data_IF_408579914912
#
_entry.id   IF_408579914912
#
_cell.length_a   1.000
_cell.length_b   1.000
_cell.length_c   1.000
_cell.angle_alpha   90.00
_cell.angle_beta   90.00
_cell.angle_gamma   90.00
#
_symmetry.space_group_name_H-M   'P 1'
#
loop_
_entity.id
_entity.type
_entity.pdbx_description
1 polymer ?
#
# COMPACT_ATOMS: atom_id res chain seq x y z
N UNK A 1 -16.38 7.63 -0.16
CA UNK A 1 -15.05 6.96 0.05
C UNK A 1 -14.59 6.73 -1.00
N UNK A 2 -15.44 6.21 -2.62
CA UNK A 2 -15.03 6.52 -3.61
C UNK A 2 -14.35 7.49 -4.50
N UNK A 3 -14.94 8.72 -4.21
CA UNK A 3 -14.54 10.27 -4.40
C UNK A 3 -13.29 10.29 -3.97
N UNK A 4 -12.76 10.28 -2.70
CA UNK A 4 -11.62 10.45 -1.91
C UNK A 4 -10.16 9.34 -2.56
N UNK A 5 -10.64 8.10 -3.13
CA UNK A 5 -9.56 7.13 -3.59
C UNK A 5 -9.40 7.94 -5.53
N UNK A 6 -10.69 8.28 -5.83
CA UNK A 6 -10.22 8.79 -7.43
C UNK A 6 -9.49 10.33 -7.46
N UNK A 7 -9.81 10.83 -6.73
CA UNK A 7 -8.95 12.10 -6.49
C UNK A 7 -7.69 11.95 -6.17
N UNK A 8 -7.40 10.89 -5.11
CA UNK A 8 -5.70 10.46 -4.36
C UNK A 8 -5.11 9.98 -5.59
N UNK A 9 -5.54 9.23 -6.79
CA UNK A 9 -5.00 8.33 -7.63
C UNK A 9 -5.06 10.10 -8.98
N UNK A 10 -5.56 10.63 -9.15
CA UNK A 10 -5.04 11.93 -10.15
C UNK A 10 -4.13 12.72 -9.37
N UNK A 11 -3.95 12.74 -8.26
CA UNK A 11 -2.87 13.52 -7.41
C UNK A 11 -1.85 12.56 -8.07
N UNK A 12 -1.56 11.65 -7.74
CA UNK A 12 0.02 10.44 -7.92
C UNK A 12 -0.40 10.38 -9.57
N UNK A 13 -0.96 10.33 -10.06
CA UNK A 13 -0.46 10.41 -11.63
C UNK A 13 -0.23 11.93 -12.29
N UNK A 14 -0.36 12.69 -11.52
CA UNK A 14 0.44 14.09 -11.88
C UNK A 14 1.59 14.10 -11.17
N UNK A 15 2.48 12.91 -10.76
CA UNK A 15 3.48 13.22 -9.84
C UNK A 15 3.58 13.81 -8.48
N UNK A 16 2.74 13.66 -8.04
CA UNK A 16 2.54 14.54 -6.37
C UNK A 16 2.79 12.92 -5.63
N UNK A 17 4.14 13.60 -4.87
CA UNK A 17 4.46 12.12 -3.61
C UNK A 17 3.59 12.36 -2.41
N UNK A 18 3.43 11.01 -1.81
CA UNK A 18 2.51 10.95 -0.82
C UNK A 18 2.66 11.15 0.45
N UNK A 19 2.45 12.06 1.44
CA UNK A 19 2.61 12.21 2.69
C UNK A 19 1.69 12.09 3.18
N UNK A 20 1.54 10.99 4.64
CA UNK A 20 0.79 10.29 5.71
C UNK A 20 -0.22 11.29 5.86
N UNK A 21 0.37 12.57 6.13
CA UNK A 21 -0.50 13.83 6.69
C UNK A 21 -1.54 14.09 5.77
N UNK A 22 -1.55 14.30 4.30
CA UNK A 22 -2.19 14.75 3.63
C UNK A 22 -3.30 13.35 3.03
N UNK A 23 -2.95 12.24 3.22
CA UNK A 23 -3.79 11.36 2.91
C UNK A 23 -5.32 11.49 3.62
N UNK A 24 -6.25 11.48 3.21
CA UNK A 24 -7.44 11.93 4.00
C UNK A 24 -8.29 10.60 3.77
N UNK A 25 -7.82 9.26 2.94
CA UNK A 25 -8.92 7.94 2.73
C UNK A 25 -8.33 7.27 3.74
N UNK A 26 -8.68 6.00 4.61
CA UNK A 26 -8.09 4.62 4.71
C UNK A 26 -6.85 4.60 4.89
N UNK A 27 -5.96 4.48 5.88
CA UNK A 27 -4.71 4.22 5.60
C UNK A 27 -3.98 2.71 5.67
N UNK A 28 -3.61 1.58 5.51
CA UNK A 28 -3.08 0.50 6.30
C UNK A 28 -1.67 -0.09 5.56
N UNK A 29 -1.05 -0.17 6.78
CA UNK A 29 0.22 -0.49 7.07
C UNK A 29 0.17 -2.04 6.11
N UNK A 30 1.02 -2.86 5.21
CA UNK A 30 1.36 -4.02 4.82
C UNK A 30 2.15 -4.35 4.97
N UNK A 31 2.91 -5.24 5.59
CA UNK A 31 4.20 -5.96 6.10
C UNK A 31 4.42 -7.00 5.15
N UNK A 32 5.64 -7.20 5.30
CA UNK A 32 5.99 -8.46 4.16
C UNK A 32 5.80 -8.70 3.28
N UNK A 33 5.17 -7.66 2.28
CA UNK A 33 4.20 -7.44 1.15
C UNK A 33 5.21 -8.50 0.16
N UNK A 34 6.72 -8.20 0.24
CA UNK A 34 7.56 -8.83 -0.47
C UNK A 34 7.64 -10.37 -0.73
N UNK A 35 6.16 -11.18 -0.95
CA UNK A 35 6.37 -12.52 -0.95
C UNK A 35 6.11 -12.12 -2.43
N UNK A 36 6.38 -11.52 -3.53
CA UNK A 36 6.30 -12.09 -4.68
C UNK A 36 7.80 -12.20 -5.40
N UNK A 37 8.18 -13.26 -6.10
CA UNK A 37 9.77 -13.17 -6.71
C UNK A 37 9.05 -13.74 -7.76
N UNK A 38 8.60 -12.97 -9.02
CA UNK A 38 8.32 -13.35 -10.35
C UNK A 38 7.53 -12.04 -11.43
N UNK A 39 8.48 -11.39 -11.99
CA UNK A 39 7.90 -10.99 -12.96
C UNK A 39 6.48 -11.48 -14.20
N UNK A 40 5.71 -11.08 -14.25
CA UNK A 40 4.55 -10.50 -15.72
C UNK A 40 3.66 -11.17 -15.35
N UNK A 41 2.71 -10.99 -14.05
CA UNK A 41 1.30 -10.65 -14.13
C UNK A 41 0.56 -9.51 -13.40
N UNK A 42 0.01 -8.58 -14.49
CA UNK A 42 -0.28 -7.63 -14.19
C UNK A 42 -1.23 -7.56 -13.05
N UNK A 43 -0.49 -6.52 -12.42
CA UNK A 43 -0.80 -6.46 -10.48
C UNK A 43 -1.93 -5.66 -10.41
N UNK A 44 -2.86 -7.07 -10.02
CA UNK A 44 -4.44 -6.93 -9.88
C UNK A 44 -4.21 -6.89 -8.34
N UNK A 45 -3.22 -7.26 -7.28
CA UNK A 45 -3.33 -7.41 -6.23
C UNK A 45 -1.99 -6.94 -5.34
N UNK A 46 -2.11 -7.02 -4.64
CA UNK A 46 -1.04 -6.92 -2.96
C UNK A 46 -1.91 -8.00 -1.60
N UNK A 47 -0.76 -8.80 -1.66
CA UNK A 47 -0.88 -9.63 -0.30
C UNK A 47 0.33 -9.56 0.62
N UNK A 48 -0.26 -9.27 1.70
CA UNK A 48 1.19 -8.93 2.74
C UNK A 48 0.06 -9.95 4.57
N UNK A 49 0.47 -8.80 5.61
CA UNK A 49 0.50 -8.56 7.12
C UNK A 49 0.14 -7.28 7.39
N UNK A 50 -0.84 -7.32 8.13
CA UNK A 50 -0.90 -6.33 9.04
C UNK A 50 -0.28 -6.27 10.07
N UNK A 51 -0.75 -5.38 10.69
CA UNK A 51 0.13 -5.00 12.13
C UNK A 51 -0.14 -6.22 12.97
N UNK A 52 -1.03 -6.47 12.74
CA UNK A 52 -1.70 -7.65 14.34
C UNK A 52 -1.29 -8.95 13.99
N UNK A 53 -0.72 -9.00 12.24
CA UNK A 53 -0.46 -10.84 12.45
C UNK A 53 -1.55 -11.19 11.04
N UNK A 54 -2.28 -10.29 10.93
CA UNK A 54 -3.10 -11.16 9.81
C UNK A 54 -3.06 -11.27 8.64
N UNK A 55 -3.34 -12.23 7.63
CA UNK A 55 -3.17 -12.12 6.24
C UNK A 55 -4.14 -11.30 5.97
N UNK A 56 -3.76 -10.48 4.59
CA UNK A 56 -4.32 -9.76 4.22
C UNK A 56 -4.08 -9.38 2.53
N UNK A 57 -5.16 -9.17 1.73
CA UNK A 57 -5.15 -9.36 0.55
C UNK A 57 -6.17 -8.26 -0.42
N UNK A 58 -5.59 -7.12 -0.71
CA UNK A 58 -6.16 -6.39 -1.14
C UNK A 58 -6.53 -6.24 -3.66
N UNK A 59 -7.31 -6.34 -3.52
CA UNK A 59 -7.14 -5.44 -5.03
C UNK A 59 -6.47 -3.96 -5.42
N UNK A 60 -5.74 -3.98 -6.36
CA UNK A 60 -5.27 -3.02 -6.64
C UNK A 60 -5.92 -1.93 -7.79
N UNK A 61 -5.51 -0.65 -7.89
CA UNK A 61 -5.96 0.36 -8.41
C UNK A 61 -4.65 0.68 -9.35
N UNK A 62 -3.80 0.99 -8.41
CA UNK A 62 -2.31 1.57 -8.74
C UNK A 62 -1.49 1.25 -7.70
N UNK A 63 0.00 0.77 -8.19
CA UNK A 63 1.04 0.73 -7.57
C UNK A 63 1.96 1.68 -7.69
N UNK A 64 3.04 2.12 -7.08
CA UNK A 64 4.07 2.84 -7.15
C UNK A 64 5.34 2.05 -7.49
N UNK A 65 5.86 2.06 -8.56
CA UNK A 65 7.28 2.14 -9.25
C UNK A 65 7.98 1.72 -8.59
N UNK A 66 8.17 1.64 -7.27
CA UNK A 66 9.53 1.55 -5.78
C UNK A 66 9.04 0.79 -5.07
N UNK A 67 7.66 0.33 -5.21
CA UNK A 67 6.81 -0.46 -4.37
C UNK A 67 6.83 -0.21 -3.00
N UNK A 68 6.83 1.28 -2.89
CA UNK A 68 6.72 1.79 -1.41
C UNK A 68 5.03 2.15 -1.06
N UNK A 69 4.13 2.36 -2.12
CA UNK A 69 2.89 2.06 -1.61
C UNK A 69 2.22 1.78 -2.55
N UNK A 70 0.56 1.39 -2.46
CA UNK A 70 -0.07 0.92 -3.20
C UNK A 70 -1.62 2.00 -3.06
N UNK A 71 -2.81 1.78 -4.26
CA UNK A 71 -3.73 2.10 -4.08
C UNK A 71 -4.95 1.29 -4.08
N UNK A 72 -5.44 1.14 -3.12
CA UNK A 72 -6.59 -0.17 -3.29
C UNK A 72 -8.06 0.45 -3.29
N UNK A 73 -9.53 -0.10 -3.96
CA UNK A 73 -10.71 0.63 -3.99
C UNK A 73 -11.01 0.87 -2.50
N UNK A 74 -10.50 0.75 -1.31
CA UNK A 74 -11.05 0.65 -0.08
C UNK A 74 -9.30 1.66 1.20
N UNK A 75 -8.49 1.76 0.65
CA UNK A 75 -7.39 1.86 1.23
C UNK A 75 -6.42 2.91 0.52
N UNK A 76 -5.18 3.57 0.88
CA UNK A 76 -4.17 3.36 0.25
C UNK A 76 -3.76 3.03 1.27
N UNK A 77 -2.66 1.99 1.25
CA UNK A 77 -1.25 0.87 1.35
C UNK A 77 -0.43 1.19 1.45
N UNK A 78 0.46 1.15 2.72
CA UNK A 78 1.59 1.77 2.93
C UNK A 78 2.64 -0.05 2.11
N UNK A 79 3.71 -0.17 2.11
CA UNK A 79 3.90 -1.22 1.53
C UNK A 79 5.77 -1.04 1.80
N UNK A 80 5.46 -2.33 3.21
CA UNK A 80 7.26 -2.62 3.72
C UNK A 80 7.60 -3.98 3.41
N UNK A 81 8.41 -3.86 3.11
CA UNK A 81 9.72 -4.58 2.83
C UNK A 81 10.15 -5.22 4.24
N UNK A 82 10.50 -6.84 4.04
CA UNK A 82 10.77 -7.51 5.42
C UNK A 82 11.53 -7.18 6.69
N UNK A 83 12.39 -6.37 6.14
CA UNK A 83 13.13 -5.65 7.06
C UNK A 83 12.30 -4.24 7.70
N UNK A 84 11.84 -3.28 7.07
CA UNK A 84 11.36 -2.27 7.30
C UNK A 84 9.77 -2.69 8.12
N UNK A 85 8.98 -4.09 7.68
CA UNK A 85 7.72 -4.90 8.55
C UNK A 85 8.62 -5.05 10.03
N UNK A 86 9.85 -5.33 10.36
CA UNK A 86 10.54 -5.67 11.58
C UNK A 86 10.24 -4.33 12.49
N UNK A 87 10.65 -3.45 11.47
CA UNK A 87 11.10 -1.75 12.14
C UNK A 87 9.57 -1.30 12.77
N UNK A 88 8.61 -1.25 11.73
CA UNK A 88 7.16 -0.75 11.97
C UNK A 88 6.64 -1.98 13.40
N UNK A 89 6.57 -3.02 13.57
CA UNK A 89 6.41 -4.01 14.13
C UNK A 89 6.71 -3.45 15.31
N UNK A 90 8.10 -3.15 15.35
CA UNK A 90 8.93 -3.09 16.72
C UNK A 90 8.28 -1.63 17.44
N UNK A 91 8.06 -0.41 16.09
CA UNK A 91 7.80 0.89 16.96
C UNK A 91 6.25 1.05 17.14
N UNK A 92 5.32 0.02 16.71
CA UNK A 92 3.92 -0.22 17.01
C UNK A 92 3.11 0.41 16.51
N UNK A 93 3.80 0.56 14.81
CA UNK A 93 3.03 1.16 14.06
C UNK A 93 3.13 2.79 14.02
#
# INVERSE_FOLDING_TARGET
MRAGIEALIEKLQRGWNPDARQIYVPQQDVLDWSWWPNSEAQTLFVRGVDLDGGMVLHEVLWIDRHLEWAVAPSAFLWLYDPEESQKVRYLGG
#
